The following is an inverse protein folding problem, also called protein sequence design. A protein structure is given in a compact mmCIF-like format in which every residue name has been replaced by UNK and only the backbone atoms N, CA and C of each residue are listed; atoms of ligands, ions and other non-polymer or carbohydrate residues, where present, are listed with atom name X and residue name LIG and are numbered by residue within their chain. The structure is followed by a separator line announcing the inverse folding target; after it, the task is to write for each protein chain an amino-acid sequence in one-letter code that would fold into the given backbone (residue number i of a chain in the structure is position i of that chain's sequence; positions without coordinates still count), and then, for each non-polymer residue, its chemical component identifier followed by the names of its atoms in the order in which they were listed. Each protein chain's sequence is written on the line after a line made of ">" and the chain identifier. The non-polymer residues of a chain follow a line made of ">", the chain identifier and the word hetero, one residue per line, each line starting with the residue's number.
data_IF_589907870618
#
_entry.id   IF_589907870618
#
_cell.length_a   1.000
_cell.length_b   1.000
_cell.length_c   1.000
_cell.angle_alpha   90.00
_cell.angle_beta   90.00
_cell.angle_gamma   90.00
#
_symmetry.space_group_name_H-M   'P 1'
#
loop_
_entity.id
_entity.type
_entity.pdbx_description
1 polymer ?
#
# COMPACT_ATOMS: atom_id res chain seq x y z
N UNK A 1 -145.79 121.37 -13.78
CA UNK A 1 -145.49 119.85 -13.88
C UNK A 1 -143.90 119.43 -13.75
N UNK A 2 -143.31 119.90 -12.33
CA UNK A 2 -142.23 119.74 -12.36
C UNK A 2 -141.82 118.92 -10.85
N UNK A 3 -142.62 118.49 -9.97
CA UNK A 3 -142.04 118.15 -8.62
C UNK A 3 -142.60 116.25 -8.90
N UNK A 4 -143.21 116.18 -10.11
CA UNK A 4 -143.21 114.62 -10.41
C UNK A 4 -141.70 113.66 -10.83
N UNK A 5 -140.90 114.59 -11.29
CA UNK A 5 -139.74 113.82 -12.12
C UNK A 5 -138.50 113.72 -11.32
N UNK A 6 -138.72 114.44 -10.07
CA UNK A 6 -137.84 114.31 -8.84
C UNK A 6 -137.78 113.16 -8.20
N UNK A 7 -139.54 112.58 -7.74
CA UNK A 7 -139.74 111.40 -6.99
C UNK A 7 -138.82 110.25 -7.55
N UNK A 8 -139.02 110.21 -8.66
CA UNK A 8 -138.85 109.04 -9.51
C UNK A 8 -137.50 108.80 -9.74
N UNK A 9 -136.29 110.11 -9.86
CA UNK A 9 -134.77 109.53 -9.76
C UNK A 9 -134.46 109.15 -7.97
N UNK A 10 -135.23 109.65 -7.32
CA UNK A 10 -134.63 109.41 -5.60
C UNK A 10 -135.27 107.85 -5.98
N UNK A 11 -136.15 107.00 -6.09
CA UNK A 11 -136.60 105.64 -6.38
C UNK A 11 -135.32 104.49 -6.97
N UNK A 12 -134.92 105.45 -7.97
CA UNK A 12 -134.26 104.75 -9.31
C UNK A 12 -132.81 104.82 -8.19
N UNK A 13 -131.98 105.80 -7.45
CA UNK A 13 -131.21 105.44 -6.41
C UNK A 13 -131.36 104.57 -5.58
N UNK A 14 -132.54 104.58 -5.02
CA UNK A 14 -132.53 103.48 -3.63
C UNK A 14 -132.16 102.17 -4.50
N UNK A 15 -132.98 101.88 -5.61
CA UNK A 15 -133.06 100.55 -6.66
C UNK A 15 -131.21 100.07 -6.90
N UNK A 16 -130.36 101.31 -7.31
CA UNK A 16 -129.50 101.42 -7.58
C UNK A 16 -128.62 100.39 -6.06
N UNK A 17 -129.09 101.65 -5.15
CA UNK A 17 -128.15 101.13 -3.55
C UNK A 17 -128.62 99.58 -3.26
N UNK A 18 -129.72 99.18 -3.58
CA UNK A 18 -130.34 97.88 -3.29
C UNK A 18 -129.27 96.73 -4.16
N UNK A 19 -129.20 96.75 -5.29
CA UNK A 19 -128.77 96.12 -5.99
C UNK A 19 -126.60 95.80 -5.92
N UNK A 20 -126.20 97.50 -5.48
CA UNK A 20 -124.70 97.49 -5.07
C UNK A 20 -124.41 96.66 -3.51
N UNK A 21 -125.49 96.68 -3.01
CA UNK A 21 -125.60 95.90 -1.53
C UNK A 21 -125.66 94.58 -1.53
N UNK A 22 -126.66 93.93 -2.51
CA UNK A 22 -126.55 92.70 -3.00
C UNK A 22 -125.63 92.40 -3.46
N UNK A 23 -125.13 92.86 -4.76
CA UNK A 23 -124.20 92.16 -5.04
C UNK A 23 -122.20 92.14 -4.44
N UNK A 24 -122.38 92.97 -3.65
CA UNK A 24 -121.57 93.12 -2.33
C UNK A 24 -121.62 92.16 -1.68
N UNK A 25 -123.12 91.54 -1.10
CA UNK A 25 -123.26 90.88 -0.36
C UNK A 25 -122.94 89.19 -0.67
N UNK A 26 -123.35 88.98 -2.20
CA UNK A 26 -123.27 87.70 -3.51
C UNK A 26 -121.63 87.38 -3.57
N UNK A 27 -120.62 88.66 -3.80
CA UNK A 27 -119.38 88.77 -3.75
C UNK A 27 -119.04 87.81 -1.89
N UNK A 28 -119.23 88.48 -0.97
CA UNK A 28 -118.70 87.77 0.25
C UNK A 28 -119.07 86.64 0.38
N UNK A 29 -120.29 86.27 0.06
CA UNK A 29 -120.73 84.78 0.51
C UNK A 29 -120.07 83.98 -0.62
N UNK A 30 -119.06 84.09 -2.10
CA UNK A 30 -118.82 83.63 -3.07
C UNK A 30 -117.12 83.78 -2.30
N UNK A 31 -116.55 84.59 -1.92
CA UNK A 31 -115.25 84.50 -0.65
C UNK A 31 -115.39 83.36 0.60
N UNK A 32 -116.78 83.78 1.01
CA UNK A 32 -116.59 82.99 2.31
C UNK A 32 -116.94 81.23 1.67
N UNK A 33 -116.91 80.88 0.82
CA UNK A 33 -117.92 79.52 0.35
C UNK A 33 -116.58 79.07 -0.69
N UNK A 34 -115.40 79.68 -1.28
CA UNK A 34 -114.21 79.55 -1.63
C UNK A 34 -112.99 78.82 -0.61
N UNK A 35 -113.28 80.12 0.17
CA UNK A 35 -112.17 79.79 1.34
C UNK A 35 -112.56 78.23 2.07
N UNK A 36 -113.61 78.14 2.02
CA UNK A 36 -114.29 76.84 2.79
C UNK A 36 -114.15 75.31 1.59
N UNK A 37 -114.00 75.53 0.32
CA UNK A 37 -113.59 75.23 -0.70
C UNK A 37 -111.86 74.86 -0.74
N UNK A 38 -110.96 75.88 -0.90
CA UNK A 38 -109.69 75.88 0.09
C UNK A 38 -109.73 74.99 0.99
N UNK A 39 -110.13 75.01 2.38
CA UNK A 39 -109.78 74.48 3.66
C UNK A 39 -110.19 72.90 3.19
N UNK A 40 -111.50 72.10 2.43
CA UNK A 40 -111.10 70.77 1.97
C UNK A 40 -110.21 70.61 1.30
N UNK A 41 -110.27 71.19 0.11
CA UNK A 41 -108.67 71.17 -0.43
C UNK A 41 -107.89 70.60 0.14
N UNK A 42 -107.37 71.41 0.97
CA UNK A 42 -106.13 71.05 2.46
C UNK A 42 -105.82 70.19 2.81
N UNK A 43 -107.57 69.61 3.41
CA UNK A 43 -107.46 68.15 4.39
C UNK A 43 -107.29 67.25 3.26
N UNK A 44 -108.08 66.71 1.75
CA UNK A 44 -107.90 66.34 0.95
C UNK A 44 -106.70 65.89 0.27
N UNK A 45 -105.85 67.09 0.70
CA UNK A 45 -104.30 66.84 -0.60
C UNK A 45 -103.41 65.84 1.10
N UNK A 46 -103.84 66.81 2.18
CA UNK A 46 -103.28 65.75 3.45
C UNK A 46 -104.00 64.69 3.47
N UNK A 47 -104.31 63.81 3.31
CA UNK A 47 -105.14 62.11 3.16
C UNK A 47 -104.56 62.06 1.95
N UNK A 48 -104.66 62.11 0.85
CA UNK A 48 -103.72 62.04 -0.35
C UNK A 48 -102.05 61.51 0.06
N UNK A 49 -101.31 62.69 1.06
CA UNK A 49 -100.37 62.58 1.18
C UNK A 49 -100.12 61.09 1.77
N UNK A 50 -101.31 61.36 3.23
CA UNK A 50 -101.00 60.11 4.37
C UNK A 50 -101.23 58.71 3.59
N UNK A 51 -102.01 58.64 2.36
CA UNK A 51 -102.39 57.29 1.44
C UNK A 51 -100.80 56.92 0.91
N UNK A 52 -100.05 57.67 -0.09
CA UNK A 52 -99.16 57.60 -0.70
C UNK A 52 -98.07 57.07 0.28
N UNK A 53 -97.97 57.79 1.08
CA UNK A 53 -96.85 57.26 2.34
C UNK A 53 -96.99 56.12 2.87
N UNK A 54 -98.52 55.90 3.25
CA UNK A 54 -98.52 54.49 3.47
C UNK A 54 -98.60 53.22 2.94
N UNK A 55 -98.20 53.74 1.28
CA UNK A 55 -98.01 52.61 0.27
C UNK A 55 -96.82 52.36 -0.01
N UNK A 56 -96.16 53.10 -0.20
CA UNK A 56 -94.51 53.34 -0.31
C UNK A 56 -94.17 52.43 0.92
N UNK A 57 -94.93 52.64 2.34
CA UNK A 57 -93.98 52.29 3.49
C UNK A 57 -94.54 50.43 3.08
N UNK A 58 -95.69 50.25 2.95
CA UNK A 58 -96.16 48.48 2.85
C UNK A 58 -95.58 47.67 1.73
N UNK A 59 -95.19 48.70 1.00
CA UNK A 59 -93.98 48.18 -0.82
C UNK A 59 -92.53 48.07 -0.23
N UNK A 60 -92.19 48.57 1.01
CA UNK A 60 -90.94 48.68 1.43
C UNK A 60 -91.06 47.34 2.07
N UNK A 61 -91.91 47.10 3.37
CA UNK A 61 -91.99 46.01 4.37
C UNK A 61 -92.10 44.82 3.30
N UNK A 62 -92.72 44.45 2.78
CA UNK A 62 -93.02 43.35 1.07
C UNK A 62 -91.70 42.90 0.85
N UNK A 63 -91.00 43.85 0.48
CA UNK A 63 -89.71 43.77 -0.21
C UNK A 63 -88.62 43.29 0.81
N UNK A 64 -88.64 43.92 1.76
CA UNK A 64 -87.58 43.57 2.46
C UNK A 64 -87.81 41.96 3.37
N UNK A 65 -89.00 41.71 3.54
CA UNK A 65 -89.88 40.41 3.90
C UNK A 65 -89.15 39.16 2.92
N UNK A 66 -89.52 39.93 1.83
CA UNK A 66 -89.28 38.98 -0.14
C UNK A 66 -87.52 38.52 0.48
N UNK A 67 -86.56 39.39 0.42
CA UNK A 67 -85.02 39.46 0.58
C UNK A 67 -84.60 38.64 1.88
N UNK A 68 -85.32 38.97 2.85
CA UNK A 68 -85.04 38.20 3.92
C UNK A 68 -84.99 36.54 4.11
N UNK A 69 -86.04 36.35 2.83
CA UNK A 69 -86.03 35.03 2.24
C UNK A 69 -86.96 34.16 3.37
N UNK A 70 -87.45 34.68 4.19
CA UNK A 70 -88.36 33.40 5.65
C UNK A 70 -89.38 33.95 5.40
N UNK A 71 -90.18 32.74 4.94
CA UNK A 71 -91.45 32.65 5.15
C UNK A 71 -92.05 32.73 5.89
N UNK A 72 -92.62 33.01 6.93
CA UNK A 72 -92.81 32.47 7.98
C UNK A 72 -94.47 32.27 7.70
N UNK A 73 -94.45 31.17 7.37
CA UNK A 73 -95.99 30.38 7.48
C UNK A 73 -95.64 28.92 8.64
N UNK A 74 -96.82 28.35 8.77
CA UNK A 74 -96.81 27.33 9.75
C UNK A 74 -95.85 26.36 9.31
N UNK A 75 -95.23 25.81 8.49
CA UNK A 75 -94.37 25.19 8.07
C UNK A 75 -92.50 25.28 7.85
N UNK A 76 -92.74 26.38 8.29
CA UNK A 76 -90.99 27.41 8.33
C UNK A 76 -90.30 26.49 9.16
N UNK A 77 -90.69 26.58 10.62
CA UNK A 77 -90.15 25.87 11.33
C UNK A 77 -89.51 24.24 11.10
N UNK A 78 -90.15 23.09 10.42
CA UNK A 78 -89.92 22.31 10.44
C UNK A 78 -88.43 22.27 9.14
N UNK A 79 -89.18 23.16 8.13
CA UNK A 79 -87.87 23.36 7.04
C UNK A 79 -86.27 23.80 7.66
N UNK A 80 -86.65 24.59 8.41
CA UNK A 80 -85.33 25.30 9.46
C UNK A 80 -84.56 24.06 10.08
N UNK A 81 -85.39 23.23 10.66
CA UNK A 81 -85.52 21.92 11.70
C UNK A 81 -84.23 21.08 10.58
N UNK A 82 -84.99 20.74 9.60
CA UNK A 82 -84.29 19.59 8.05
C UNK A 82 -83.21 20.24 7.82
N UNK A 83 -83.21 21.64 7.52
CA UNK A 83 -82.01 22.47 7.23
C UNK A 83 -80.68 22.47 7.94
N UNK A 84 -80.90 22.48 9.33
CA UNK A 84 -80.23 22.30 10.46
C UNK A 84 -79.52 20.99 10.28
N UNK A 85 -80.51 19.99 10.29
CA UNK A 85 -79.85 18.69 10.67
C UNK A 85 -79.39 18.27 9.36
N UNK A 86 -79.61 18.50 7.94
CA UNK A 86 -78.68 17.94 6.75
C UNK A 86 -77.40 18.60 6.65
N UNK A 87 -77.69 20.47 7.46
CA UNK A 87 -76.02 20.96 7.69
C UNK A 87 -75.41 20.25 8.80
N UNK A 88 -75.81 19.68 9.91
CA UNK A 88 -75.07 19.13 10.38
C UNK A 88 -74.30 17.74 10.29
N UNK A 89 -75.45 17.23 9.30
CA UNK A 89 -74.72 15.91 9.18
C UNK A 89 -74.00 15.74 8.12
N UNK A 90 -73.95 16.91 6.91
CA UNK A 90 -72.51 17.64 6.35
C UNK A 90 -71.72 18.23 7.15
N UNK A 91 -71.65 18.76 8.17
CA UNK A 91 -70.53 19.55 8.70
C UNK A 91 -69.83 18.33 9.39
N UNK A 92 -70.64 16.87 9.95
CA UNK A 92 -70.30 16.08 10.43
C UNK A 92 -69.02 14.98 9.60
N UNK A 93 -69.65 15.07 8.37
CA UNK A 93 -69.17 14.40 7.44
C UNK A 93 -67.76 14.82 6.72
N UNK A 94 -67.77 16.29 7.12
CA UNK A 94 -66.94 17.04 6.83
C UNK A 94 -65.60 16.92 7.73
N UNK A 95 -66.16 16.83 8.56
CA UNK A 95 -65.29 16.87 9.98
C UNK A 95 -64.61 15.70 10.31
N UNK A 96 -65.06 14.40 9.92
CA UNK A 96 -64.34 12.93 9.42
C UNK A 96 -63.18 12.78 8.43
N UNK A 97 -64.00 13.68 7.36
CA UNK A 97 -62.91 13.63 6.11
C UNK A 97 -62.01 14.51 6.33
N UNK A 98 -62.06 14.97 7.16
CA UNK A 98 -60.70 16.27 7.36
C UNK A 98 -59.53 15.58 8.22
N UNK A 99 -60.38 14.61 9.06
CA UNK A 99 -59.14 14.26 10.13
C UNK A 99 -58.86 12.91 9.61
N UNK A 100 -59.61 12.32 8.41
CA UNK A 100 -58.96 11.59 7.98
C UNK A 100 -57.96 11.68 6.82
N UNK A 101 -57.67 12.97 6.17
CA UNK A 101 -56.76 13.58 5.22
C UNK A 101 -55.90 14.19 6.10
N UNK A 102 -56.17 14.86 7.66
CA UNK A 102 -55.25 15.39 8.41
C UNK A 102 -54.07 13.66 8.49
N UNK A 103 -54.73 12.82 9.04
CA UNK A 103 -53.92 11.07 9.06
C UNK A 103 -53.10 10.81 8.14
N UNK A 104 -53.84 10.47 6.97
CA UNK A 104 -52.93 10.67 5.86
C UNK A 104 -51.88 11.76 5.41
N UNK A 105 -52.07 12.72 6.15
CA UNK A 105 -50.53 13.61 5.94
C UNK A 105 -49.70 13.71 6.78
N UNK A 106 -50.24 13.04 7.87
CA UNK A 106 -48.96 12.72 8.90
C UNK A 106 -48.36 11.85 8.59
N UNK A 107 -49.01 10.73 7.87
CA UNK A 107 -48.93 9.21 7.62
C UNK A 107 -47.23 9.41 6.46
N UNK A 108 -48.03 10.28 4.97
CA UNK A 108 -46.92 10.44 4.40
C UNK A 108 -45.93 12.00 4.69
N UNK A 109 -45.79 12.38 5.98
CA UNK A 109 -44.89 13.20 6.10
C UNK A 109 -43.96 12.43 7.09
N UNK A 110 -44.63 11.22 7.26
CA UNK A 110 -43.20 10.02 8.63
C UNK A 110 -43.06 9.34 7.37
N UNK A 111 -43.17 9.04 6.86
CA UNK A 111 -42.81 8.27 5.41
C UNK A 111 -41.69 8.85 4.56
N UNK A 112 -41.96 10.23 4.01
CA UNK A 112 -41.19 10.94 3.70
C UNK A 112 -39.80 11.38 4.22
N UNK A 113 -39.72 11.32 5.64
CA UNK A 113 -38.70 11.63 6.52
C UNK A 113 -37.58 10.54 6.66
N UNK A 114 -38.60 9.07 6.81
CA UNK A 114 -37.69 8.18 6.79
C UNK A 114 -37.09 8.03 5.14
N UNK A 115 -37.59 7.71 4.12
CA UNK A 115 -37.20 7.63 3.11
C UNK A 115 -35.86 8.97 2.46
N UNK A 116 -35.83 10.07 3.40
CA UNK A 116 -35.29 11.14 2.94
C UNK A 116 -33.67 10.27 4.21
N UNK A 117 -33.92 9.66 5.30
CA UNK A 117 -33.06 9.17 6.38
C UNK A 117 -32.30 8.16 5.56
N UNK A 118 -33.07 7.05 4.61
CA UNK A 118 -32.24 6.03 4.07
C UNK A 118 -31.46 6.35 2.64
N UNK A 119 -31.99 7.97 2.16
CA UNK A 119 -31.46 8.36 1.06
C UNK A 119 -29.98 9.26 1.39
N UNK A 120 -29.89 9.39 2.52
CA UNK A 120 -28.85 10.05 3.40
C UNK A 120 -27.78 8.88 4.01
N UNK A 121 -28.23 7.51 3.84
CA UNK A 121 -27.50 6.93 4.29
C UNK A 121 -26.65 6.13 2.99
N UNK A 122 -27.59 5.86 1.74
CA UNK A 122 -27.17 5.09 1.15
C UNK A 122 -26.61 6.29 0.18
N UNK A 123 -26.25 7.31 0.09
CA UNK A 123 -25.55 8.33 -0.26
C UNK A 123 -24.04 8.21 0.32
N UNK A 124 -24.21 7.90 1.84
CA UNK A 124 -23.07 7.61 2.29
C UNK A 124 -22.06 6.70 1.81
N UNK A 125 -22.80 5.47 2.23
CA UNK A 125 -22.43 4.03 1.58
C UNK A 125 -22.09 4.30 0.57
N UNK A 126 -22.62 4.72 -0.25
CA UNK A 126 -22.08 5.04 -2.13
C UNK A 126 -20.70 5.76 -1.61
N UNK A 127 -21.13 6.80 -1.10
CA UNK A 127 -19.44 7.49 -1.15
C UNK A 127 -17.84 6.91 -1.08
N UNK A 128 -18.33 6.15 0.14
CA UNK A 128 -17.60 5.14 0.69
C UNK A 128 -17.34 3.94 0.03
N UNK A 129 -18.23 3.62 -0.63
CA UNK A 129 -17.47 2.44 -1.52
C UNK A 129 -16.78 2.53 -2.98
N UNK A 130 -17.37 4.30 -3.58
CA UNK A 130 -16.85 4.56 -4.11
C UNK A 130 -15.61 4.95 -4.11
N UNK A 131 -15.11 5.58 -2.91
CA UNK A 131 -13.48 5.61 -2.66
C UNK A 131 -13.20 4.76 -2.20
N UNK A 132 -13.05 3.54 -1.94
CA UNK A 132 -12.43 2.37 -1.97
C UNK A 132 -12.01 1.73 -3.56
N UNK A 133 -13.26 2.26 -3.98
CA UNK A 133 -12.86 1.38 -5.51
C UNK A 133 -11.77 1.69 -6.50
N UNK A 134 -12.34 3.27 -6.46
CA UNK A 134 -11.26 4.43 -6.92
C UNK A 134 -9.80 4.06 -6.48
N UNK A 135 -9.54 3.64 -4.77
CA UNK A 135 -8.45 3.68 -4.42
C UNK A 135 -7.59 2.10 -5.06
N UNK A 136 -8.40 0.91 -4.93
CA UNK A 136 -8.48 -0.13 -5.07
C UNK A 136 -7.75 -0.03 -6.65
N UNK A 137 -8.88 0.52 -7.69
CA UNK A 137 -8.26 0.61 -9.34
C UNK A 137 -6.97 1.59 -9.28
N UNK A 138 -6.32 3.04 -8.90
CA UNK A 138 -5.62 3.25 -8.84
C UNK A 138 -3.92 2.66 -8.40
N UNK A 139 -4.59 1.90 -6.85
CA UNK A 139 -3.16 0.51 -6.63
C UNK A 139 -3.05 -0.10 -7.60
N UNK A 140 -4.84 -0.81 -8.62
CA UNK A 140 -3.80 -2.15 -9.69
C UNK A 140 -3.28 -1.18 -10.76
N UNK A 141 -3.35 0.02 -10.86
CA UNK A 141 -2.91 0.85 -12.16
C UNK A 141 -1.25 1.20 -11.88
N UNK A 142 -0.76 1.23 -10.45
CA UNK A 142 0.23 1.40 -9.92
C UNK A 142 0.59 -0.20 -9.73
N UNK A 143 0.41 -1.24 -9.63
CA UNK A 143 0.75 -2.48 -9.72
C UNK A 143 1.39 -2.96 -10.95
N UNK A 144 0.17 -2.57 -12.30
CA UNK A 144 0.37 -3.28 -13.46
C UNK A 144 1.65 -2.42 -14.11
N UNK A 145 1.83 -1.31 -13.66
CA UNK A 145 3.07 0.02 -14.14
C UNK A 145 4.23 -0.91 -13.65
N UNK A 146 4.44 -1.45 -12.16
CA UNK A 146 5.63 -1.50 -11.64
C UNK A 146 5.78 -3.19 -12.32
N UNK A 147 5.04 -3.39 -12.61
CA UNK A 147 5.39 -5.23 -12.79
C UNK A 147 6.14 -5.02 -14.28
N UNK A 148 5.26 -4.15 -14.87
CA UNK A 148 5.78 -3.55 -16.68
C UNK A 148 6.76 -3.45 -16.32
N UNK A 149 7.13 -2.61 -15.89
CA UNK A 149 8.51 -1.80 -15.89
C UNK A 149 10.03 -2.42 -15.09
N UNK A 150 9.61 -3.60 -14.61
CA UNK A 150 10.61 -4.63 -14.03
C UNK A 150 10.56 -5.77 -14.46
N UNK A 151 9.64 -5.77 -15.49
CA UNK A 151 9.16 -7.41 -16.66
C UNK A 151 8.89 -8.62 -15.47
N UNK A 152 8.01 -8.20 -14.60
CA UNK A 152 7.95 -9.61 -13.80
C UNK A 152 6.32 -10.12 -14.32
N UNK A 153 5.46 -9.19 -15.31
CA UNK A 153 4.56 -10.04 -15.57
C UNK A 153 3.96 -11.11 -16.04
N UNK A 154 4.69 -12.29 -16.53
CA UNK A 154 4.55 -13.23 -16.27
C UNK A 154 4.48 -14.24 -15.43
N UNK A 155 5.05 -13.49 -13.93
CA UNK A 155 5.05 -14.53 -13.08
C UNK A 155 3.71 -13.61 -12.15
N UNK A 156 3.03 -12.89 -11.93
CA UNK A 156 1.86 -12.43 -11.62
C UNK A 156 0.37 -13.47 -11.79
N UNK A 157 0.14 -13.87 -12.89
CA UNK A 157 -0.97 -14.64 -13.19
C UNK A 157 -0.51 -16.07 -13.52
N UNK A 158 -1.13 -16.61 -12.09
CA UNK A 158 -0.91 -17.98 -12.01
C UNK A 158 -2.31 -18.40 -11.82
N UNK A 159 -2.77 -19.39 -13.37
CA UNK A 159 -4.33 -19.61 -13.31
C UNK A 159 -4.39 -20.60 -11.96
N UNK A 160 -3.77 -21.30 -11.31
CA UNK A 160 -4.25 -22.38 -10.20
C UNK A 160 -4.98 -21.18 -8.75
N UNK A 161 -4.17 -20.05 -8.86
CA UNK A 161 -4.46 -19.42 -8.16
C UNK A 161 -6.32 -18.75 -7.94
N UNK A 162 -6.94 -18.70 -9.58
CA UNK A 162 -8.03 -18.27 -9.55
C UNK A 162 -9.22 -18.68 -8.88
N UNK A 163 -9.12 -19.83 -8.82
CA UNK A 163 -10.34 -20.89 -7.95
C UNK A 163 -10.06 -20.52 -6.32
N UNK A 164 -8.97 -19.48 -5.79
CA UNK A 164 -8.89 -19.30 -4.31
C UNK A 164 -10.17 -17.98 -3.99
N UNK A 165 -10.41 -18.49 -2.79
CA UNK A 165 -10.88 -17.11 -2.22
C UNK A 165 -10.63 -15.68 -1.88
N UNK A 166 -10.51 -14.47 -1.91
CA UNK A 166 -9.76 -13.75 -0.94
C UNK A 166 -9.08 -14.07 0.05
N UNK A 167 -10.36 -14.60 1.05
CA UNK A 167 -9.45 -14.76 1.89
C UNK A 167 -8.29 -16.16 2.53
N UNK A 168 -8.86 -16.89 1.70
CA UNK A 168 -7.49 -17.94 0.92
C UNK A 168 -5.89 -17.09 0.51
N UNK A 169 -6.34 -17.08 -0.27
CA UNK A 169 -5.13 -15.98 -0.83
C UNK A 169 -4.35 -14.90 0.14
N UNK A 170 -4.97 -14.51 0.76
CA UNK A 170 -4.51 -13.10 2.09
C UNK A 170 -3.86 -14.62 3.11
N UNK A 171 -4.30 -15.05 3.67
CA UNK A 171 -3.98 -16.27 4.51
C UNK A 171 -2.57 -16.93 4.04
N UNK A 172 -2.37 -17.28 2.60
CA UNK A 172 -1.39 -17.81 1.65
C UNK A 172 -0.12 -17.03 1.88
N UNK A 173 -0.92 -15.66 1.18
CA UNK A 173 0.51 -14.58 1.50
C UNK A 173 0.97 -14.12 2.70
N UNK A 174 -0.03 -13.96 3.95
CA UNK A 174 0.79 -13.56 5.27
C UNK A 174 1.92 -14.74 5.81
N UNK A 175 1.55 -16.48 5.49
CA UNK A 175 1.93 -17.60 5.69
C UNK A 175 3.44 -17.13 4.74
N UNK A 176 3.54 -16.45 3.66
CA UNK A 176 4.36 -16.99 2.93
C UNK A 176 5.28 -15.99 3.26
N UNK A 177 5.22 -14.97 3.50
CA UNK A 177 5.64 -13.28 4.50
C UNK A 177 6.05 -13.90 5.33
N UNK A 178 5.60 -14.08 6.17
CA UNK A 178 6.12 -14.77 7.58
C UNK A 178 7.41 -15.72 7.64
N UNK A 179 7.39 -16.85 6.18
CA UNK A 179 8.53 -17.43 6.13
C UNK A 179 9.84 -16.68 5.92
N UNK A 180 9.65 -15.51 4.65
CA UNK A 180 10.98 -14.64 3.94
C UNK A 180 10.91 -13.42 4.91
N UNK A 181 10.96 -13.58 6.32
CA UNK A 181 11.74 -13.02 7.29
C UNK A 181 12.97 -13.08 7.67
N UNK A 182 12.64 -14.74 8.05
CA UNK A 182 13.91 -15.74 7.92
C UNK A 182 15.10 -15.16 6.82
N UNK A 183 14.55 -15.46 6.09
CA UNK A 183 15.29 -15.71 4.62
C UNK A 183 15.89 -14.27 4.25
N UNK A 184 15.11 -12.77 4.83
CA UNK A 184 15.86 -11.64 4.62
C UNK A 184 16.27 -11.38 6.21
N UNK A 185 16.63 -12.15 7.25
CA UNK A 185 17.05 -11.52 8.43
C UNK A 185 18.57 -10.70 8.23
N UNK A 186 18.56 -11.51 7.82
CA UNK A 186 20.84 -10.66 7.32
C UNK A 186 20.38 -9.08 6.24
N UNK A 187 19.80 -9.10 5.85
CA UNK A 187 19.52 -7.69 4.83
C UNK A 187 18.63 -6.97 5.11
N UNK A 188 19.46 -5.54 5.88
CA UNK A 188 18.59 -4.72 6.27
C UNK A 188 17.48 -3.74 5.04
N UNK A 189 17.70 -3.18 4.52
CA UNK A 189 16.84 -2.83 2.95
C UNK A 189 15.65 -4.02 2.65
N UNK A 190 16.32 -4.91 2.87
CA UNK A 190 14.64 -5.89 2.16
C UNK A 190 14.27 -6.63 3.63
N UNK A 191 14.59 -6.22 4.80
CA UNK A 191 13.70 -6.25 5.97
C UNK A 191 12.93 -5.10 6.00
N UNK A 192 12.75 -4.11 5.76
CA UNK A 192 11.75 -2.23 5.96
C UNK A 192 10.99 -2.69 4.58
N UNK A 193 11.57 -3.05 3.44
CA UNK A 193 10.61 -3.09 2.60
C UNK A 193 9.54 -4.06 3.10
N UNK A 194 9.98 -5.47 3.27
CA UNK A 194 8.92 -6.50 3.54
C UNK A 194 7.86 -5.69 5.07
N UNK A 195 8.73 -5.35 5.94
CA UNK A 195 7.67 -4.96 7.03
C UNK A 195 6.32 -4.22 6.27
N UNK A 196 6.87 -3.14 5.23
CA UNK A 196 6.09 -2.22 4.46
C UNK A 196 4.84 -2.81 3.65
N UNK A 197 5.33 -4.10 3.53
CA UNK A 197 4.30 -5.00 2.56
C UNK A 197 3.10 -5.47 3.35
N UNK A 198 3.61 -5.49 4.90
CA UNK A 198 2.37 -6.25 5.44
C UNK A 198 1.30 -6.16 6.00
N UNK A 199 1.27 -4.25 5.09
CA UNK A 199 -0.23 -3.68 5.31
C UNK A 199 -1.10 -3.96 4.73
N UNK A 200 -2.24 -4.38 5.03
CA UNK A 200 -3.43 -5.30 4.32
C UNK A 200 -4.18 -3.98 3.42
N UNK A 201 -3.97 -2.77 3.88
CA UNK A 201 -4.35 -1.38 3.29
C UNK A 201 -3.61 -1.10 1.98
N UNK A 202 -2.57 -1.75 1.64
CA UNK A 202 -1.42 -1.38 0.40
C UNK A 202 -0.78 -2.90 -0.32
N UNK A 203 -1.65 -3.40 -0.85
CA UNK A 203 -1.36 -4.81 -1.45
C UNK A 203 -0.46 -4.17 -2.27
N UNK A 204 -0.21 -3.36 -3.17
CA UNK A 204 0.80 -2.78 -4.01
C UNK A 204 2.13 -2.63 -3.72
N UNK A 205 2.35 -2.75 -2.40
CA UNK A 205 3.49 -2.82 -1.71
C UNK A 205 4.20 -4.18 -1.33
N UNK A 206 3.59 -5.26 -1.88
CA UNK A 206 3.55 -7.43 -1.70
C UNK A 206 4.51 -6.90 -3.14
N UNK A 207 4.30 -5.86 -4.39
CA UNK A 207 4.50 -6.26 -5.31
C UNK A 207 5.81 -5.26 -5.33
N UNK A 208 5.96 -4.50 -5.05
CA UNK A 208 7.46 -3.43 -4.37
C UNK A 208 8.42 -4.25 -3.64
N UNK A 209 8.31 -5.13 -2.51
CA UNK A 209 8.45 -6.24 -1.82
C UNK A 209 9.27 -7.19 -2.82
N UNK A 210 8.54 -7.89 -3.55
CA UNK A 210 8.79 -8.78 -4.70
C UNK A 210 9.69 -7.96 -5.88
N UNK A 211 9.71 -6.85 -6.63
CA UNK A 211 10.50 -6.65 -6.93
C UNK A 211 12.08 -6.21 -6.57
N UNK A 212 12.40 -5.80 -4.98
CA UNK A 212 13.23 -5.37 -4.55
C UNK A 212 14.26 -7.15 -4.15
N UNK A 213 13.37 -8.35 -4.05
CA UNK A 213 13.91 -8.80 -3.73
C UNK A 213 14.51 -9.71 -4.76
N UNK A 214 13.80 -9.53 -6.12
CA UNK A 214 14.04 -9.41 -7.80
C UNK A 214 15.46 -9.19 -8.10
N UNK A 215 15.77 -7.72 -7.98
CA UNK A 215 17.25 -6.98 -8.27
C UNK A 215 17.53 -7.40 -7.03
N UNK A 216 17.59 -7.58 -5.95
CA UNK A 216 19.08 -8.14 -4.40
C UNK A 216 19.15 -9.60 -5.19
N UNK A 217 18.20 -10.33 -5.77
CA UNK A 217 18.79 -11.54 -6.77
C UNK A 217 19.51 -11.65 -7.94
N UNK A 218 19.02 -10.41 -8.56
CA UNK A 218 20.03 -10.34 -10.06
C UNK A 218 21.20 -9.45 -9.68
N UNK A 219 21.32 -8.69 -8.97
CA UNK A 219 22.85 -8.51 -8.61
C UNK A 219 24.00 -9.45 -7.93
N UNK A 220 23.70 -10.48 -6.85
CA UNK A 220 24.19 -11.77 -6.64
C UNK A 220 24.44 -12.57 -7.41
N UNK A 221 23.97 -12.76 -8.65
CA UNK A 221 23.70 -14.02 -9.57
C UNK A 221 25.26 -13.10 -10.40
N UNK A 222 25.73 -14.54 -10.50
CA UNK A 222 27.38 -14.54 -11.38
C UNK A 222 27.02 -14.86 -12.82
N UNK A 223 26.78 -13.55 -13.89
CA UNK A 223 26.52 -13.26 -15.14
C UNK A 223 27.88 -14.19 -15.93
N UNK A 224 28.67 -14.30 -15.44
CA UNK A 224 30.14 -14.86 -16.08
C UNK A 224 29.70 -16.47 -16.40
N UNK A 225 28.45 -17.50 -15.20
CA UNK A 225 28.54 -18.63 -15.25
C UNK A 225 26.96 -18.72 -15.69
N UNK A 226 26.04 -18.21 -15.74
CA UNK A 226 24.60 -18.17 -16.54
C UNK A 226 24.57 -17.07 -17.21
N UNK A 227 23.89 -16.75 -18.61
CA UNK A 227 23.19 -15.77 -19.61
C UNK A 227 21.98 -15.61 -19.35
N UNK A 228 20.97 -16.16 -18.14
CA UNK A 228 19.56 -16.06 -18.21
C UNK A 228 19.35 -14.83 -17.34
N UNK A 229 18.72 -13.78 -17.95
CA UNK A 229 18.32 -12.37 -17.14
C UNK A 229 17.25 -13.11 -16.19
N UNK A 230 16.79 -14.09 -16.15
CA UNK A 230 15.47 -14.35 -14.98
C UNK A 230 16.42 -14.77 -13.89
N UNK A 231 16.58 -14.27 -12.56
CA UNK A 231 17.27 -15.17 -11.54
C UNK A 231 16.72 -16.13 -10.91
N UNK A 232 15.63 -16.23 -10.85
CA UNK A 232 15.12 -17.92 -10.58
C UNK A 232 15.48 -18.95 -11.65
N UNK A 233 15.30 -18.61 -12.79
CA UNK A 233 15.88 -19.66 -14.38
C UNK A 233 17.58 -20.00 -13.86
N UNK A 234 17.86 -19.00 -13.36
CA UNK A 234 19.28 -18.97 -13.25
C UNK A 234 19.93 -19.67 -11.74
N UNK A 235 19.22 -19.47 -10.86
CA UNK A 235 19.43 -20.31 -9.79
C UNK A 235 18.94 -21.71 -10.01
N UNK A 236 18.26 -22.51 -11.21
CA UNK A 236 17.86 -23.90 -11.03
C UNK A 236 19.19 -23.98 -12.14
N UNK A 237 19.68 -22.95 -12.97
CA UNK A 237 20.60 -23.43 -13.54
C UNK A 237 21.60 -23.61 -12.84
N UNK A 238 22.36 -22.97 -11.79
CA UNK A 238 23.32 -22.94 -10.79
C UNK A 238 23.10 -24.14 -9.74
N UNK A 239 21.62 -24.58 -9.99
CA UNK A 239 21.79 -25.80 -8.73
C UNK A 239 21.94 -26.92 -9.54
N UNK A 240 21.60 -27.00 -11.15
CA UNK A 240 22.09 -28.15 -12.17
C UNK A 240 23.84 -28.31 -12.34
N UNK A 241 24.19 -27.35 -12.64
CA UNK A 241 25.99 -27.68 -12.54
C UNK A 241 27.15 -27.24 -11.39
N UNK A 242 26.02 -27.48 -10.33
CA UNK A 242 26.56 -27.58 -8.68
C UNK A 242 26.64 -28.92 -8.62
N UNK A 243 25.66 -29.88 -9.12
CA UNK A 243 25.32 -30.95 -8.83
C UNK A 243 26.14 -31.40 -9.63
N UNK A 244 27.03 -31.50 -11.14
CA UNK A 244 27.34 -31.64 -12.11
C UNK A 244 28.71 -31.92 -11.24
N UNK A 245 28.59 -30.60 -11.11
CA UNK A 245 30.37 -29.98 -10.56
C UNK A 245 31.16 -31.41 -9.36
N UNK A 246 30.03 -31.54 -8.66
CA UNK A 246 29.50 -32.43 -7.60
C UNK A 246 29.99 -33.72 -7.48
N UNK A 247 29.50 -34.42 -9.05
CA UNK A 247 29.52 -35.54 -9.39
C UNK A 247 30.89 -35.77 -9.86
N UNK A 248 31.31 -34.62 -10.56
CA UNK A 248 32.71 -34.68 -11.41
C UNK A 248 34.01 -35.07 -10.59
N UNK A 249 33.28 -34.04 -9.17
CA UNK A 249 35.04 -34.15 -7.92
C UNK A 249 34.90 -35.57 -7.21
N UNK A 250 33.41 -36.07 -6.80
CA UNK A 250 33.33 -37.12 -6.83
C UNK A 250 34.09 -38.16 -7.21
N UNK A 251 33.68 -38.27 -8.92
CA UNK A 251 33.81 -39.57 -9.61
C UNK A 251 35.82 -39.03 -9.83
N UNK A 252 36.65 -37.93 -9.71
CA UNK A 252 37.69 -37.27 -9.93
C UNK A 252 38.10 -38.39 -8.49
N UNK A 253 37.77 -38.11 -7.55
CA UNK A 253 38.45 -38.61 -5.76
C UNK A 253 38.23 -40.22 -6.02
N UNK A 254 37.45 -40.73 -6.36
CA UNK A 254 37.24 -42.28 -6.56
C UNK A 254 38.75 -42.46 -7.25
N UNK A 255 38.79 -41.50 -8.30
CA UNK A 255 39.99 -42.20 -9.37
C UNK A 255 40.86 -41.76 -8.30
N UNK A 256 41.49 -40.85 -7.51
CA UNK A 256 42.35 -40.35 -6.89
C UNK A 256 42.74 -41.75 -5.89
N UNK A 257 41.58 -42.71 -5.28
CA UNK A 257 41.07 -43.33 -3.97
C UNK A 257 41.87 -44.79 -4.29
N UNK A 258 41.63 -45.07 -5.96
CA UNK A 258 42.41 -45.86 -6.78
C UNK A 258 43.59 -46.15 -6.98
N UNK A 259 44.70 -44.68 -6.56
CA UNK A 259 45.89 -44.37 -7.05
C UNK A 259 46.40 -43.33 -6.14
N UNK A 260 46.26 -43.98 -4.78
CA UNK A 260 47.18 -43.07 -3.29
C UNK A 260 48.43 -43.49 -4.00
N UNK A 261 49.06 -44.28 -4.13
CA UNK A 261 50.56 -44.42 -4.92
C UNK A 261 50.70 -43.16 -6.11
N UNK A 262 49.85 -42.91 -6.53
CA UNK A 262 50.29 -41.32 -7.60
C UNK A 262 50.41 -40.18 -6.81
N UNK A 263 49.07 -40.23 -6.24
CA UNK A 263 48.95 -38.82 -4.87
C UNK A 263 50.34 -39.13 -4.28
N UNK A 264 50.73 -39.97 -4.19
CA UNK A 264 52.37 -39.86 -3.27
C UNK A 264 53.28 -39.64 -4.23
N UNK A 265 53.01 -40.13 -5.12
CA UNK A 265 54.19 -39.53 -5.84
C UNK A 265 54.17 -38.32 -6.78
N UNK A 266 53.36 -37.66 -6.89
CA UNK A 266 52.86 -36.39 -7.43
C UNK A 266 53.62 -35.75 -6.30
N UNK A 267 53.05 -35.69 -4.85
CA UNK A 267 53.78 -34.69 -3.69
C UNK A 267 55.58 -34.90 -3.51
N UNK A 268 55.72 -36.52 -3.16
CA UNK A 268 57.09 -36.38 -3.05
C UNK A 268 57.50 -35.47 -4.70
N UNK A 269 57.57 -35.91 -6.14
CA UNK A 269 58.33 -34.80 -7.18
C UNK A 269 57.86 -33.39 -6.85
N UNK A 270 56.78 -32.63 -6.31
CA UNK A 270 56.39 -31.64 -6.00
C UNK A 270 57.36 -30.96 -4.97
N UNK A 271 57.83 -31.52 -3.95
CA UNK A 271 58.63 -31.32 -2.79
C UNK A 271 60.15 -31.54 -3.65
N UNK A 272 60.43 -32.05 -3.86
CA UNK A 272 61.74 -32.35 -4.45
C UNK A 272 61.98 -31.21 -5.48
N UNK A 273 61.03 -30.24 -6.72
CA UNK A 273 61.14 -29.74 -7.19
C UNK A 273 61.17 -28.16 -6.32
N UNK A 274 60.73 -28.15 -5.51
CA UNK A 274 60.65 -26.70 -4.36
C UNK A 274 61.82 -26.97 -3.54
N UNK A 275 62.27 -28.35 -3.69
CA UNK A 275 64.05 -27.97 -2.51
C UNK A 275 65.02 -27.87 -3.91
N UNK A 276 64.72 -28.34 -4.64
CA UNK A 276 65.65 -28.16 -6.42
C UNK A 276 65.45 -26.46 -6.45
N UNK A 277 64.09 -25.78 -6.33
CA UNK A 277 64.32 -24.11 -6.32
C UNK A 277 64.86 -23.68 -5.19
N UNK A 278 65.23 -23.70 -4.01
CA UNK A 278 65.38 -23.52 -2.81
C UNK A 278 66.63 -23.79 -3.04
N UNK A 279 67.28 -24.44 -3.71
CA UNK A 279 68.43 -24.49 -3.86
C UNK A 279 68.99 -23.92 -4.50
N UNK A 280 68.66 -23.64 -5.92
CA UNK A 280 68.91 -22.51 -6.69
C UNK A 280 68.97 -21.08 -5.93
N UNK A 281 67.55 -20.22 -5.43
CA UNK A 281 68.07 -19.83 -4.37
C UNK A 281 68.93 -19.36 -3.31
N UNK A 282 69.52 -20.81 -3.38
CA UNK A 282 70.43 -20.59 -2.22
C UNK A 282 71.65 -20.11 -2.56
N UNK A 283 71.95 -20.14 -3.51
CA UNK A 283 73.07 -20.52 -4.45
C UNK A 283 73.25 -18.86 -4.72
N UNK A 284 72.04 -17.45 -4.59
CA UNK A 284 72.47 -17.04 -5.24
C UNK A 284 73.01 -16.09 -3.92
N UNK A 285 73.15 -16.33 -2.72
CA UNK A 285 73.10 -15.85 -1.49
C UNK A 285 74.68 -16.65 -0.39
N UNK A 286 75.02 -17.41 -1.40
CA UNK A 286 76.77 -18.25 -0.99
C UNK A 286 77.71 -17.05 -0.59
N UNK A 287 77.81 -16.03 -1.23
CA UNK A 287 78.97 -14.73 -1.31
C UNK A 287 78.35 -13.57 -0.90
N UNK A 288 77.58 -13.75 0.16
CA UNK A 288 77.00 -12.39 0.84
C UNK A 288 77.83 -12.40 2.48
N UNK A 289 78.23 -10.70 2.46
CA UNK A 289 79.02 -10.37 3.56
C UNK A 289 78.53 -9.73 4.25
N UNK A 290 77.98 -10.34 5.89
CA UNK A 290 77.48 -9.08 6.58
C UNK A 290 78.11 -9.26 8.21
N UNK A 291 79.21 -8.59 8.61
CA UNK A 291 80.17 -8.57 9.87
C UNK A 291 80.59 -9.86 9.49
N UNK A 292 80.61 -11.49 10.49
CA UNK A 292 81.20 -12.43 10.44
C UNK A 292 80.24 -13.21 9.58
N UNK A 293 78.87 -13.51 9.02
CA UNK A 293 78.30 -13.94 8.37
C UNK A 293 78.78 -14.01 6.65
N UNK A 294 79.54 -15.06 6.66
CA UNK A 294 79.64 -15.40 4.75
C UNK A 294 78.48 -16.18 4.03
N UNK A 295 78.03 -16.88 4.49
CA UNK A 295 76.66 -16.87 3.68
C UNK A 295 75.38 -16.91 4.35
N UNK A 296 74.55 -17.13 3.72
CA UNK A 296 73.19 -17.17 4.18
C UNK A 296 72.02 -18.50 3.24
N UNK A 297 71.53 -19.14 3.87
CA UNK A 297 70.69 -20.42 3.28
C UNK A 297 69.63 -20.79 4.28
N UNK A 298 68.38 -20.76 2.93
CA UNK A 298 67.16 -21.55 3.79
C UNK A 298 67.21 -23.01 3.44
N UNK A 299 67.52 -23.66 4.46
CA UNK A 299 67.26 -24.99 5.45
C UNK A 299 65.60 -25.65 4.45
N UNK A 300 65.30 -26.70 4.10
CA UNK A 300 64.49 -27.49 4.25
C UNK A 300 64.37 -28.73 3.97
N UNK A 301 64.09 -29.01 5.31
CA UNK A 301 63.87 -30.60 5.86
C UNK A 301 62.13 -30.85 5.19
N UNK A 302 61.77 -32.31 5.04
CA UNK A 302 60.75 -33.14 5.44
C UNK A 302 60.41 -33.36 6.64
N UNK A 303 59.15 -33.03 7.05
CA UNK A 303 58.69 -33.38 8.03
C UNK A 303 58.36 -34.98 8.71
N UNK A 304 58.83 -35.47 9.27
CA UNK A 304 59.45 -36.92 9.53
C UNK A 304 57.99 -37.85 9.33
N UNK A 305 57.25 -37.39 10.37
CA UNK A 305 55.85 -37.76 10.97
C UNK A 305 55.13 -38.05 8.78
N UNK A 306 55.18 -36.90 8.07
CA UNK A 306 54.82 -36.64 6.86
C UNK A 306 55.49 -37.38 5.91
N UNK A 307 56.99 -37.61 5.86
CA UNK A 307 57.34 -38.64 4.84
C UNK A 307 57.56 -39.93 5.73
N UNK A 308 56.75 -40.37 6.08
CA UNK A 308 56.26 -41.66 6.75
C UNK A 308 54.98 -41.97 5.99
N UNK A 309 54.25 -40.71 5.81
CA UNK A 309 52.65 -41.31 5.43
C UNK A 309 53.14 -41.23 3.77
N UNK A 310 54.16 -40.56 3.36
CA UNK A 310 54.38 -40.71 2.13
C UNK A 310 55.14 -41.65 1.74
N UNK A 311 55.64 -42.65 2.32
CA UNK A 311 56.56 -44.13 1.96
C UNK A 311 55.47 -45.01 2.56
N UNK A 312 54.75 -45.14 3.32
CA UNK A 312 53.32 -46.15 3.42
C UNK A 312 52.58 -45.56 2.44
N UNK A 313 52.12 -44.86 1.81
CA UNK A 313 51.40 -44.60 0.68
C UNK A 313 51.92 -45.21 -0.99
N UNK A 314 53.29 -45.12 -0.71
CA UNK A 314 54.37 -45.29 -1.89
C UNK A 314 54.69 -47.59 -1.74
N UNK A 315 55.23 -47.57 -0.71
CA UNK A 315 55.72 -49.01 -0.82
C UNK A 315 54.48 -50.08 -0.13
N UNK A 316 53.35 -49.25 0.67
CA UNK A 316 52.94 -50.29 1.52
C UNK A 316 51.27 -50.29 1.30
N UNK A 317 50.81 -49.78 0.29
CA UNK A 317 49.54 -49.44 -0.03
C UNK A 317 48.37 -50.24 0.08
N UNK A 318 48.97 -51.86 -0.54
CA UNK A 318 48.39 -53.09 -0.20
C UNK A 318 47.88 -53.11 0.95
N UNK A 319 48.55 -52.93 2.02
CA UNK A 319 48.22 -53.02 3.30
C UNK A 319 47.08 -52.25 4.13
N UNK A 320 46.65 -50.87 3.55
CA UNK A 320 45.84 -49.93 4.29
C UNK A 320 44.83 -49.85 2.73
N UNK A 321 44.61 -50.68 1.82
CA UNK A 321 43.60 -50.41 0.91
C UNK A 321 42.43 -50.91 1.08
N UNK A 322 42.14 -50.95 2.75
CA UNK A 322 40.77 -51.00 3.08
C UNK A 322 40.14 -49.58 3.33
N UNK A 323 41.22 -48.54 3.95
CA UNK A 323 40.45 -47.53 4.23
C UNK A 323 40.45 -46.82 2.55
N UNK A 324 41.25 -46.78 1.55
CA UNK A 324 40.82 -46.36 0.78
C UNK A 324 39.54 -46.74 -0.28
N UNK A 325 39.33 -47.63 -0.03
CA UNK A 325 38.39 -48.80 -1.24
C UNK A 325 37.15 -48.92 -0.35
N UNK A 326 37.04 -48.25 0.75
CA UNK A 326 35.72 -48.08 1.49
C UNK A 326 34.95 -47.17 0.69
N UNK A 327 33.97 -47.41 0.43
CA UNK A 327 32.21 -46.00 -0.05
C UNK A 327 31.97 -45.19 0.84
N UNK A 328 32.75 -45.19 2.25
CA UNK A 328 31.92 -44.31 3.51
C UNK A 328 32.93 -43.53 3.67
N UNK A 329 34.27 -43.84 3.28
CA UNK A 329 35.20 -42.35 3.77
C UNK A 329 35.70 -41.74 2.36
N UNK A 330 35.68 -39.96 2.66
CA UNK A 330 36.19 -39.94 1.35
C UNK A 330 37.84 -40.03 0.98
N UNK A 331 38.54 -39.50 0.26
CA UNK A 331 40.20 -39.76 -0.18
C UNK A 331 40.58 -39.29 1.27
N UNK A 332 40.59 -37.75 1.33
CA UNK A 332 41.21 -37.12 2.51
C UNK A 332 40.59 -37.67 3.65
N UNK A 333 39.50 -37.97 4.13
CA UNK A 333 39.34 -39.04 5.15
C UNK A 333 39.86 -39.99 5.62
N UNK A 334 39.76 -40.60 4.31
CA UNK A 334 41.12 -41.89 4.53
C UNK A 334 42.80 -41.62 4.73
N UNK A 335 43.03 -40.45 3.83
CA UNK A 335 44.70 -39.99 4.32
C UNK A 335 44.93 -39.46 5.60
N UNK A 336 43.36 -38.95 6.68
CA UNK A 336 43.58 -38.44 7.75
C UNK A 336 43.73 -39.91 8.67
N UNK A 337 42.42 -40.40 8.79
CA UNK A 337 43.07 -41.84 9.34
C UNK A 337 43.78 -42.78 9.57
N UNK A 338 44.73 -42.44 8.13
CA UNK A 338 46.36 -43.22 7.84
C UNK A 338 47.07 -41.97 8.69
N UNK A 339 47.03 -41.36 8.19
CA UNK A 339 48.11 -40.30 9.50
C UNK A 339 48.06 -40.38 10.74
N UNK A 340 46.52 -40.52 11.20
CA UNK A 340 46.49 -40.97 12.92
C UNK A 340 46.64 -42.44 12.96
N UNK A 341 46.72 -43.39 12.28
CA UNK A 341 46.98 -44.71 12.70
C UNK A 341 48.91 -44.77 12.84
N UNK A 342 49.46 -43.88 11.88
CA UNK A 342 50.80 -44.06 11.71
C UNK A 342 51.72 -42.73 12.66
N UNK A 343 51.07 -42.12 13.40
CA UNK A 343 51.23 -40.94 14.54
C UNK A 343 50.41 -40.87 15.46
N UNK A 344 49.99 -42.02 16.16
CA UNK A 344 49.43 -42.04 17.51
C UNK A 344 49.38 -41.14 18.62
N UNK A 345 50.83 -40.07 18.65
CA UNK A 345 51.07 -39.35 19.72
C UNK A 345 51.01 -38.22 19.31
N UNK A 346 50.33 -37.86 17.90
CA UNK A 346 50.18 -36.51 17.76
C UNK A 346 48.31 -36.38 17.81
N UNK A 347 48.09 -35.19 18.75
CA UNK A 347 46.79 -35.04 19.18
C UNK A 347 46.13 -34.44 17.65
N UNK A 348 44.56 -34.45 17.04
CA UNK A 348 44.38 -34.11 16.35
C UNK A 348 43.82 -32.76 16.34
N UNK A 349 42.92 -32.74 17.65
CA UNK A 349 42.29 -31.67 18.25
C UNK A 349 40.83 -31.88 17.74
N UNK A 350 40.24 -30.71 17.59
CA UNK A 350 39.05 -30.25 17.11
C UNK A 350 38.44 -30.43 15.42
N UNK A 351 39.76 -30.45 14.72
CA UNK A 351 39.54 -31.03 13.37
C UNK A 351 38.68 -31.67 12.86
N UNK A 352 38.63 -31.42 12.28
CA UNK A 352 37.70 -32.90 11.09
C UNK A 352 38.43 -33.72 10.27
N UNK A 353 37.98 -35.41 10.49
CA UNK A 353 39.18 -35.74 9.07
C UNK A 353 39.37 -35.47 7.73
N UNK A 354 37.91 -34.27 7.45
CA UNK A 354 38.10 -34.47 6.17
C UNK A 354 39.35 -32.81 6.00
N UNK A 355 39.38 -32.29 6.69
CA UNK A 355 39.89 -30.86 6.79
C UNK A 355 41.77 -31.49 6.89
N UNK A 356 42.10 -32.68 8.04
CA UNK A 356 43.36 -32.78 8.21
C UNK A 356 43.87 -33.44 6.52
N UNK A 357 42.57 -34.06 6.14
CA UNK A 357 42.94 -34.88 4.75
C UNK A 357 43.56 -33.33 3.58
N UNK A 358 42.18 -32.71 3.24
CA UNK A 358 43.18 -31.57 2.79
C UNK A 358 44.39 -30.71 3.26
N UNK A 359 45.20 -30.55 4.60
CA UNK A 359 46.04 -29.94 4.87
C UNK A 359 47.10 -31.62 4.17
N UNK A 360 47.09 -32.62 4.42
CA UNK A 360 47.82 -33.33 3.91
C UNK A 360 47.83 -33.78 2.70
N UNK A 361 47.01 -33.04 1.65
CA UNK A 361 47.63 -32.99 0.19
C UNK A 361 47.86 -31.99 -0.09
N UNK A 362 48.42 -30.83 0.69
CA UNK A 362 49.30 -29.83 0.09
C UNK A 362 50.93 -30.08 0.68
N UNK A 363 51.38 -30.08 -0.31
CA UNK A 363 52.60 -30.49 0.07
C UNK A 363 53.88 -29.28 0.73
N UNK A 364 52.72 -28.12 0.97
CA UNK A 364 53.51 -27.29 1.90
C UNK A 364 53.70 -27.38 2.94
N UNK A 365 52.91 -28.26 4.06
CA UNK A 365 52.92 -28.81 5.19
C UNK A 365 53.24 -29.84 5.42
N UNK A 366 53.95 -30.48 4.24
CA UNK A 366 55.41 -31.10 4.32
C UNK A 366 56.70 -30.89 4.74
N UNK A 367 56.96 -29.52 4.62
CA UNK A 367 58.47 -28.63 4.43
C UNK A 367 58.33 -27.82 5.99
N UNK A 368 59.92 -28.29 6.01
CA UNK A 368 60.27 -27.52 7.77
C UNK A 368 61.17 -27.02 6.74
N UNK A 369 61.32 -25.19 7.33
CA UNK A 369 61.96 -24.26 6.71
C UNK A 369 62.54 -23.83 8.04
N UNK A 370 63.96 -23.33 7.79
CA UNK A 370 65.22 -23.48 8.76
C UNK A 370 66.23 -22.16 8.46
N UNK A 371 66.40 -20.92 8.94
CA UNK A 371 66.82 -20.24 8.40
C UNK A 371 68.45 -20.42 8.91
N UNK A 372 69.74 -20.84 7.60
CA UNK A 372 70.67 -21.10 8.51
C UNK A 372 72.10 -19.88 8.32
N UNK A 373 72.72 -19.63 9.05
CA UNK A 373 74.03 -18.71 8.18
C UNK A 373 75.11 -19.50 8.72
N UNK A 374 76.15 -18.99 8.09
CA UNK A 374 77.37 -19.53 7.86
C UNK A 374 78.81 -18.47 8.54
N UNK A 375 79.18 -18.64 9.61
CA UNK A 375 80.37 -17.90 10.12
C UNK A 375 81.51 -18.39 10.15
N UNK A 376 82.08 -18.92 9.15
CA UNK A 376 83.57 -19.29 8.69
C UNK A 376 84.27 -20.50 9.67
N UNK A 377 84.24 -20.45 11.06
CA UNK A 377 84.65 -21.01 12.36
C UNK A 377 83.90 -21.92 12.65
N UNK A 378 82.67 -21.35 12.82
CA UNK A 378 81.35 -22.28 13.53
C UNK A 378 80.63 -22.93 12.36
N UNK A 379 80.87 -23.07 11.09
CA UNK A 379 80.02 -23.88 9.92
C UNK A 379 78.78 -23.27 9.95
N UNK A 380 77.31 -23.87 9.77
CA UNK A 380 76.39 -23.42 9.55
C UNK A 380 75.75 -23.63 10.81
N UNK A 381 75.11 -22.35 11.28
CA UNK A 381 74.26 -22.17 12.41
C UNK A 381 72.44 -21.50 12.33
N UNK A 382 71.94 -21.96 13.19
CA UNK A 382 70.28 -21.41 12.98
C UNK A 382 70.72 -20.10 13.06
N UNK A 383 69.93 -19.12 12.33
CA UNK A 383 69.61 -17.65 12.36
C UNK A 383 68.75 -17.64 13.52
N UNK A 384 69.40 -17.59 15.18
CA UNK A 384 68.36 -16.97 15.86
C UNK A 384 68.97 -15.67 16.25
N UNK A 385 67.90 -14.66 16.47
CA UNK A 385 67.98 -12.86 16.59
C UNK A 385 68.97 -12.99 18.14
N UNK A 386 69.50 -13.63 19.07
CA UNK A 386 69.98 -13.69 20.20
C UNK A 386 71.90 -14.09 19.87
N UNK A 387 72.07 -14.24 18.59
CA UNK A 387 73.15 -15.18 18.27
C UNK A 387 74.16 -13.65 17.70
N UNK A 388 73.00 -13.11 16.63
CA UNK A 388 73.55 -12.17 15.18
C UNK A 388 73.77 -10.87 15.96
N UNK A 389 74.93 -10.39 15.37
CA UNK A 389 74.91 -8.55 15.99
C UNK A 389 73.92 -8.04 14.71
N UNK A 390 73.75 -6.45 15.54
CA UNK A 390 72.79 -5.34 14.62
C UNK A 390 72.59 -6.07 13.03
N UNK A 391 74.19 -5.37 12.56
CA UNK A 391 74.52 -5.29 11.17
C UNK A 391 74.17 -6.82 10.58
N UNK A 392 74.57 -7.37 11.22
CA UNK A 392 74.29 -9.64 10.81
C UNK A 392 72.78 -9.64 10.78
N UNK A 393 72.40 -9.44 11.57
CA UNK A 393 70.61 -9.30 11.77
C UNK A 393 70.07 -8.93 10.64
N UNK A 394 70.22 -7.58 10.39
CA UNK A 394 69.74 -6.63 9.29
C UNK A 394 69.88 -7.38 7.96
N UNK A 395 71.18 -8.08 8.24
CA UNK A 395 71.93 -8.47 6.44
C UNK A 395 71.28 -9.62 6.35
N UNK A 396 71.09 -10.47 6.94
CA UNK A 396 70.35 -11.95 7.19
C UNK A 396 68.81 -11.82 7.06
N UNK A 397 68.53 -10.85 7.32
CA UNK A 397 66.75 -10.41 7.11
C UNK A 397 66.50 -10.00 5.65
N UNK A 398 67.93 -8.94 5.48
CA UNK A 398 67.64 -8.76 4.04
C UNK A 398 68.05 -9.75 2.64
N UNK A 399 68.76 -10.73 2.98
CA UNK A 399 69.08 -12.23 2.25
C UNK A 399 67.90 -13.10 2.51
N UNK A 400 66.87 -12.78 3.21
CA UNK A 400 65.55 -13.72 3.20
C UNK A 400 64.34 -12.89 2.60
N UNK A 401 64.71 -11.46 2.79
CA UNK A 401 63.46 -10.73 1.80
C UNK A 401 64.07 -10.64 0.30
N UNK A 402 65.04 -10.92 -0.04
CA UNK A 402 65.66 -11.35 -1.43
C UNK A 402 64.85 -12.04 -2.15
N UNK A 403 65.13 -13.33 -1.11
CA UNK A 403 64.72 -14.81 -1.54
C UNK A 403 62.99 -14.77 -1.74
N UNK A 404 62.24 -14.03 -0.09
CA UNK A 404 60.68 -14.02 -0.90
C UNK A 404 60.26 -13.24 -1.84
N UNK A 405 60.97 -12.32 -1.74
CA UNK A 405 60.68 -11.50 -3.22
C UNK A 405 60.76 -12.05 -4.86
N UNK A 406 61.66 -13.01 -4.65
CA UNK A 406 62.25 -13.56 -6.10
C UNK A 406 61.34 -14.29 -6.56
N UNK A 407 60.97 -15.51 -4.95
CA UNK A 407 59.88 -16.35 -4.86
C UNK A 407 58.22 -15.87 -5.55
N UNK A 408 57.91 -14.88 -5.03
CA UNK A 408 56.81 -14.42 -5.40
C UNK A 408 56.62 -13.65 -6.67
N UNK A 409 57.89 -13.54 -7.19
CA UNK A 409 57.79 -12.58 -8.77
C UNK A 409 57.82 -14.38 -9.73
N UNK A 410 58.56 -15.18 -9.21
CA UNK A 410 58.46 -16.60 -10.15
C UNK A 410 57.22 -17.43 -9.90
N UNK A 411 56.45 -17.32 -8.64
CA UNK A 411 54.66 -17.86 -8.75
C UNK A 411 54.13 -17.33 -9.31
N UNK A 412 54.04 -15.62 -9.68
CA UNK A 412 53.33 -15.46 -10.40
C UNK A 412 53.18 -15.02 -12.03
N UNK A 413 54.48 -15.77 -12.23
CA UNK A 413 54.85 -15.59 -13.76
C UNK A 413 53.91 -16.42 -14.26
N UNK A 414 53.05 -17.48 -14.11
CA UNK A 414 51.97 -17.91 -14.87
C UNK A 414 50.84 -17.16 -14.93
N UNK A 415 50.57 -16.36 -14.16
CA UNK A 415 49.33 -15.27 -14.24
C UNK A 415 49.59 -13.49 -15.21
N UNK A 416 50.78 -13.88 -15.49
CA UNK A 416 51.50 -12.28 -16.26
C UNK A 416 51.76 -12.81 -17.33
N UNK A 417 51.99 -11.70 -17.84
CA UNK A 417 52.09 -11.69 -19.51
C UNK A 417 54.05 -11.91 -19.58
N UNK A 418 54.10 -12.68 -20.70
CA UNK A 418 55.55 -13.07 -20.66
C UNK A 418 56.67 -12.00 -20.58
N UNK A 419 56.00 -10.71 -21.34
CA UNK A 419 57.30 -9.18 -21.28
C UNK A 419 56.92 -8.64 -20.10
N UNK A 420 56.11 -9.38 -19.18
CA UNK A 420 56.42 -8.23 -18.19
C UNK A 420 57.50 -8.87 -16.75
N UNK A 421 58.32 -8.09 -16.39
CA UNK A 421 59.13 -8.02 -15.65
C UNK A 421 58.47 -7.11 -14.34
N UNK A 422 58.04 -7.52 -13.15
CA UNK A 422 57.90 -6.34 -11.95
C UNK A 422 59.00 -5.85 -11.32
N UNK A 423 58.81 -4.14 -11.16
CA UNK A 423 59.81 -3.66 -10.06
C UNK A 423 60.01 -4.25 -8.95
N UNK A 424 61.61 -4.10 -8.75
CA UNK A 424 62.00 -4.34 -6.93
C UNK A 424 62.34 -3.94 -5.97
N UNK A 425 61.96 -3.23 -5.47
CA UNK A 425 62.30 -2.42 -4.52
C UNK A 425 62.52 -2.88 -3.22
N UNK A 426 63.57 -3.04 -2.20
CA UNK A 426 63.61 -3.40 -0.81
C UNK A 426 64.19 -2.17 0.24
N UNK A 427 63.58 -1.74 1.47
CA UNK A 427 63.85 -0.69 2.29
C UNK A 427 64.81 -1.80 3.40
N UNK A 428 66.08 -0.97 3.98
CA UNK A 428 66.14 -1.49 4.96
C UNK A 428 66.12 -0.95 6.12
N UNK A 429 65.03 -1.15 7.29
CA UNK A 429 64.37 -1.03 8.32
C UNK A 429 64.89 -1.01 9.56
#
# INVERSE_FOLDING_TARGET
>A
MLSGNSDLNEKLRERLEQAEAERTRAREALRGHAAQLSQYNQVLASLKSSYDTKKELLNDLQRELQDIGVRADSGAEERARIRRDELHAQLSNNRSRRNQLEKALTFCEAEMDNLTRKLRKLERDYFEMREQVVTAKAGWCAVMRMVKDNGVERRLHRRELAYLSADDLRSMSDKALGALRLAVADNEHLRDVLRMSEDPKRPERKIQFFVAVYQHLRERIRQDIIRTDDPVEAIEQMEIELSRLTEELTSREQKLAISSRSVANIIRKTIQREQNRIRMLNQGLQNVSFGQVNSVRLNVNVRETHAMLLDVLSEQHEQHQDLFNSNRLTFSEALAKLYQRLNPQIDMGQRTPQTIGEELLDYRNYLEMEVEVNRGSDGWLRAESGALSTGEAIGTGMSILVMVVQSWEDESRRLRGKDISPCRLLFPR
#
